data_IF_855511681937
#
_entry.id   IF_855511681937
#
_cell.length_a   1.000
_cell.length_b   1.000
_cell.length_c   1.000
_cell.angle_alpha   90.00
_cell.angle_beta   90.00
_cell.angle_gamma   90.00
#
_symmetry.space_group_name_H-M   'P 1'
#
loop_
_entity.id
_entity.type
_entity.pdbx_description
1 polymer ?
#
# COMPACT_ATOMS: atom_id res chain seq x y z
N UNK A 1 10.76 -5.34 16.83
CA UNK A 1 11.54 -4.64 16.00
C UNK A 1 10.61 -4.29 15.10
N UNK A 2 10.41 -3.46 14.78
CA UNK A 2 9.57 -2.89 13.31
C UNK A 2 11.02 -2.75 12.27
N UNK A 3 10.45 -2.80 10.53
CA UNK A 3 11.11 -2.00 9.65
C UNK A 3 11.63 -0.49 9.64
N UNK A 4 12.64 -0.03 9.25
CA UNK A 4 12.52 1.09 9.64
C UNK A 4 12.03 1.70 8.20
N UNK A 5 11.88 3.47 7.72
CA UNK A 5 11.32 3.81 6.95
C UNK A 5 11.29 3.36 5.15
N UNK A 6 13.15 3.27 5.29
CA UNK A 6 13.74 2.61 3.75
C UNK A 6 13.42 1.39 3.40
N UNK A 7 13.58 0.59 4.94
CA UNK A 7 13.47 -1.13 4.47
C UNK A 7 11.96 -1.23 4.11
N UNK A 8 10.93 -0.15 5.00
CA UNK A 8 9.58 -0.92 4.49
C UNK A 8 9.32 -0.15 3.18
N UNK A 9 9.65 1.22 2.45
CA UNK A 9 9.86 1.31 1.11
C UNK A 9 10.12 0.21 0.17
N UNK A 10 11.60 -0.03 -0.11
CA UNK A 10 12.30 -1.01 -0.55
C UNK A 10 11.78 -2.42 -0.64
N UNK A 11 10.62 -3.02 0.79
CA UNK A 11 9.70 -4.03 1.08
C UNK A 11 8.99 -4.22 -0.27
N UNK A 12 8.22 -2.79 -0.01
CA UNK A 12 7.18 -2.46 -1.09
C UNK A 12 7.39 -2.50 -2.65
N UNK A 13 8.40 -1.92 -2.84
CA UNK A 13 9.06 -2.28 -3.89
C UNK A 13 9.32 -3.50 -4.44
N UNK A 14 9.87 -4.44 -3.58
CA UNK A 14 10.31 -5.62 -3.66
C UNK A 14 8.62 -6.43 -4.50
N UNK A 15 7.28 -6.34 -3.63
CA UNK A 15 6.39 -6.91 -3.54
C UNK A 15 5.78 -6.18 -4.93
N UNK A 16 6.27 -5.11 -5.91
CA UNK A 16 5.65 -4.92 -7.18
C UNK A 16 6.88 -5.55 -8.34
N UNK A 17 8.12 -5.55 -7.86
CA UNK A 17 9.28 -5.91 -8.94
C UNK A 17 9.22 -8.10 -9.03
N UNK A 18 8.43 -8.75 -7.68
CA UNK A 18 8.01 -9.94 -7.93
C UNK A 18 6.99 -10.11 -8.82
N UNK A 19 6.14 -9.34 -9.20
CA UNK A 19 5.35 -9.47 -10.06
C UNK A 19 4.87 -9.43 -11.47
N UNK A 20 6.52 -9.11 -11.54
CA UNK A 20 7.15 -9.25 -13.08
C UNK A 20 6.45 -7.74 -14.01
N UNK A 21 6.38 -6.62 -13.53
CA UNK A 21 5.35 -5.62 -14.34
C UNK A 21 6.42 -5.36 -16.07
N UNK A 22 5.63 -5.27 -16.62
CA UNK A 22 6.04 -4.91 -17.82
C UNK A 22 6.45 -3.22 -17.63
N UNK A 23 5.72 -2.83 -17.46
CA UNK A 23 6.05 -0.88 -16.80
C UNK A 23 6.09 -0.98 -15.62
N UNK A 24 7.47 -0.39 -15.28
CA UNK A 24 7.06 0.38 -13.76
C UNK A 24 6.96 1.34 -13.18
N UNK A 25 5.72 1.73 -12.74
CA UNK A 25 5.31 3.37 -11.93
C UNK A 25 5.31 3.23 -10.68
N UNK A 26 5.77 4.45 -10.12
CA UNK A 26 6.28 4.45 -8.72
C UNK A 26 6.08 6.04 -8.56
N UNK A 27 4.92 6.78 -7.57
CA UNK A 27 4.93 7.78 -7.29
C UNK A 27 5.49 7.86 -5.65
N UNK A 28 6.54 9.26 -5.96
CA UNK A 28 7.13 9.62 -4.80
C UNK A 28 8.56 8.51 -4.30
N UNK A 29 8.98 7.57 -4.82
CA UNK A 29 9.85 6.67 -4.52
C UNK A 29 10.79 7.16 -2.83
N UNK A 30 10.85 8.01 -3.47
CA UNK A 30 11.75 8.67 -2.34
C UNK A 30 11.41 9.50 -1.02
N UNK A 31 10.12 9.94 -0.78
CA UNK A 31 9.63 10.85 -0.06
C UNK A 31 9.64 9.85 1.36
N UNK A 32 10.28 11.08 2.12
CA UNK A 32 10.26 10.27 3.81
C UNK A 32 11.53 9.29 3.87
N UNK A 33 12.81 9.21 2.70
CA UNK A 33 13.86 8.84 2.84
C UNK A 33 14.96 9.87 3.05
N UNK A 34 16.15 9.53 3.93
CA UNK A 34 17.27 9.86 3.88
C UNK A 34 18.22 10.19 2.23
N UNK A 35 19.25 10.54 1.99
CA UNK A 35 19.58 10.85 1.00
C UNK A 35 20.26 9.41 0.79
N UNK A 36 21.02 8.65 1.49
CA UNK A 36 21.35 7.63 1.02
C UNK A 36 20.60 6.13 0.67
N UNK A 37 19.16 5.96 1.69
CA UNK A 37 18.22 5.42 1.21
C UNK A 37 17.75 5.99 0.08
N UNK A 38 17.57 6.94 -0.66
CA UNK A 38 16.58 7.51 -1.83
C UNK A 38 17.73 7.07 -2.90
N UNK A 39 18.97 6.88 -2.90
CA UNK A 39 20.09 6.75 -3.48
C UNK A 39 19.71 5.41 -3.87
N UNK A 40 19.72 4.49 -3.10
CA UNK A 40 20.07 2.98 -3.14
C UNK A 40 18.56 2.65 -3.85
N UNK A 41 17.23 3.28 -3.40
CA UNK A 41 16.06 3.50 -3.90
C UNK A 41 15.85 3.05 -5.68
N UNK A 42 16.22 4.28 -6.03
CA UNK A 42 16.56 4.63 -7.24
C UNK A 42 17.68 3.76 -7.95
N UNK A 43 18.30 3.44 -7.68
CA UNK A 43 19.66 2.39 -7.97
C UNK A 43 18.86 1.29 -9.07
N UNK A 44 18.18 0.67 -6.96
CA UNK A 44 17.08 -0.94 -7.54
C UNK A 44 15.84 -0.60 -8.78
N UNK A 45 15.65 1.35 -8.86
CA UNK A 45 14.68 1.28 -9.82
C UNK A 45 15.54 1.16 -11.35
N UNK A 46 16.68 1.77 -11.74
CA UNK A 46 17.94 1.81 -12.79
C UNK A 46 18.33 0.38 -13.06
N UNK A 47 18.52 -0.73 -11.91
CA UNK A 47 18.98 -1.69 -12.24
C UNK A 47 18.07 -2.48 -13.04
N UNK A 48 16.74 -2.08 -12.35
CA UNK A 48 15.39 -3.24 -12.92
C UNK A 48 15.13 -2.63 -14.63
N UNK A 49 15.20 -1.18 -14.62
CA UNK A 49 15.91 -1.06 -16.33
C UNK A 49 16.53 -1.58 -16.86
N UNK A 50 17.70 -1.78 -16.72
CA UNK A 50 18.74 -2.33 -17.20
C UNK A 50 18.86 -3.73 -17.35
N UNK A 51 18.93 -4.14 -16.46
CA UNK A 51 19.04 -5.80 -16.14
C UNK A 51 17.28 -6.43 -16.78
N UNK A 52 16.79 -5.86 -16.32
CA UNK A 52 15.24 -6.93 -16.79
C UNK A 52 14.62 -6.40 -17.78
N UNK A 53 15.36 -4.98 -18.57
CA UNK A 53 14.68 -4.61 -19.99
C UNK A 53 13.04 -3.66 -19.26
N UNK A 54 12.41 -3.51 -18.05
CA UNK A 54 11.62 -2.71 -17.92
C UNK A 54 11.34 -1.00 -17.62
N UNK A 55 10.79 -0.35 -18.61
CA UNK A 55 10.65 0.92 -18.52
C UNK A 55 10.21 1.12 -17.04
N UNK A 56 11.03 2.07 -16.43
CA UNK A 56 10.43 2.41 -15.07
C UNK A 56 10.21 4.07 -15.21
N UNK A 57 9.27 4.42 -14.72
CA UNK A 57 8.44 5.84 -14.38
C UNK A 57 8.51 6.11 -12.92
N UNK A 58 8.98 6.75 -12.41
CA UNK A 58 8.67 8.01 -11.23
C UNK A 58 8.67 9.58 -10.96
N UNK A 59 7.88 9.80 -10.26
CA UNK A 59 8.25 11.49 -10.05
C UNK A 59 9.01 11.64 -8.86
N UNK A 60 9.73 12.88 -8.66
CA UNK A 60 11.20 12.75 -8.13
C UNK A 60 10.52 14.46 -7.62
N UNK A 61 10.75 14.50 -6.23
CA UNK A 61 10.76 15.79 -5.53
C UNK A 61 11.80 16.61 -5.31
N UNK A 62 12.62 17.26 -6.00
CA UNK A 62 14.45 17.61 -6.35
C UNK A 62 15.45 16.14 -5.44
N UNK A 63 15.69 15.83 -6.65
CA UNK A 63 16.31 14.58 -6.63
C UNK A 63 17.93 15.58 -6.51
N UNK A 64 18.54 14.61 -5.30
CA UNK A 64 20.18 15.03 -5.45
C UNK A 64 21.18 14.72 -6.96
N UNK A 65 21.85 15.46 -6.69
CA UNK A 65 23.07 15.65 -8.02
C UNK A 65 23.36 13.94 -8.25
N UNK A 66 23.36 13.21 -6.77
CA UNK A 66 23.61 12.15 -7.05
C UNK A 66 22.72 10.73 -8.03
N UNK A 67 21.43 11.48 -7.81
CA UNK A 67 19.97 10.85 -7.80
C UNK A 67 19.81 11.15 -10.17
N UNK A 68 19.86 12.81 -10.07
CA UNK A 68 20.00 13.27 -11.25
C UNK A 68 20.77 12.12 -12.55
N UNK A 69 22.40 12.05 -11.77
CA UNK A 69 22.65 11.21 -12.97
C UNK A 69 22.75 10.26 -13.07
N UNK A 70 21.76 9.17 -12.26
CA UNK A 70 21.61 7.91 -12.61
C UNK A 70 20.49 8.10 -13.72
N UNK A 71 19.58 9.05 -14.04
CA UNK A 71 18.55 9.05 -14.76
C UNK A 71 18.76 9.09 -16.25
N UNK A 72 18.18 8.22 -17.22
CA UNK A 72 17.98 8.29 -18.31
C UNK A 72 17.66 9.51 -18.97
N UNK A 73 16.49 9.71 -19.26
CA UNK A 73 15.63 10.59 -19.21
C UNK A 73 14.56 11.71 -18.30
N UNK A 74 13.97 12.28 -18.56
CA UNK A 74 13.23 13.57 -17.47
C UNK A 74 11.78 14.03 -18.16
N UNK A 75 10.99 14.11 -17.63
CA UNK A 75 9.76 15.07 -17.87
C UNK A 75 9.53 16.59 -17.17
N UNK A 76 9.83 17.60 -17.67
CA UNK A 76 9.72 18.28 -16.65
C UNK A 76 8.41 18.89 -16.86
N UNK A 77 7.48 19.10 -16.10
CA UNK A 77 6.38 19.13 -15.75
C UNK A 77 5.85 20.52 -14.86
N UNK A 78 5.01 21.94 -15.47
CA UNK A 78 5.06 22.75 -14.92
C UNK A 78 3.47 22.32 -14.43
N UNK A 79 3.05 23.30 -13.07
CA UNK A 79 1.65 23.16 -13.03
C UNK A 79 0.69 23.96 -14.03
N UNK A 80 -0.55 23.13 -13.48
CA UNK A 80 -1.46 23.19 -14.75
C UNK A 80 -1.24 22.01 -16.14
N UNK A 81 -0.39 20.90 -15.36
CA UNK A 81 -0.06 20.01 -16.32
C UNK A 81 0.80 20.37 -18.16
N UNK A 82 1.13 21.42 -17.70
CA UNK A 82 1.92 22.05 -18.99
C UNK A 82 3.26 21.40 -19.18
N UNK A 83 3.65 20.59 -20.05
CA UNK A 83 5.16 20.05 -20.16
C UNK A 83 6.02 21.13 -21.33
N UNK A 84 7.32 21.45 -20.13
CA UNK A 84 8.05 22.25 -20.77
C UNK A 84 9.44 21.45 -21.34
N UNK A 85 9.28 20.46 -21.07
CA UNK A 85 10.65 19.49 -21.76
C UNK A 85 10.32 17.94 -21.05
N UNK A 86 10.69 17.53 -22.32
CA UNK A 86 11.00 15.78 -22.27
C UNK A 86 11.67 14.70 -23.07
N UNK A 87 12.44 14.22 -22.46
CA UNK A 87 14.17 13.83 -23.60
C UNK A 87 15.25 13.40 -22.44
N UNK A 88 16.29 13.16 -23.45
CA UNK A 88 17.00 12.56 -22.47
C UNK A 88 18.22 14.08 -21.82
N UNK A 89 18.32 12.98 -20.79
CA UNK A 89 19.14 13.83 -19.32
C UNK A 89 20.16 14.88 -20.48
N UNK A 90 21.10 14.18 -20.57
CA UNK A 90 22.19 15.07 -21.37
C UNK A 90 22.00 16.50 -22.37
N UNK A 91 20.60 15.82 -23.16
CA UNK A 91 20.04 17.30 -23.89
C UNK A 91 19.41 18.73 -23.12
N UNK A 92 19.20 17.78 -22.29
CA UNK A 92 18.66 19.16 -21.72
C UNK A 92 19.09 20.82 -21.48
N UNK A 93 20.31 20.62 -21.22
CA UNK A 93 21.16 21.84 -21.09
C UNK A 93 21.26 22.54 -22.21
N UNK A 94 21.49 21.70 -23.55
CA UNK A 94 21.51 22.41 -25.05
C UNK A 94 20.52 22.82 -25.12
N UNK A 95 19.25 22.27 -24.93
CA UNK A 95 17.92 22.36 -25.36
C UNK A 95 17.63 24.02 -24.82
N UNK A 96 17.90 24.18 -23.58
CA UNK A 96 17.29 25.24 -22.86
C UNK A 96 18.35 26.45 -23.23
N UNK A 97 19.55 26.83 -23.49
CA UNK A 97 20.49 27.51 -23.84
C UNK A 97 19.89 28.12 -25.19
N UNK A 98 19.79 27.02 -26.32
CA UNK A 98 19.46 27.20 -27.92
C UNK A 98 17.51 28.07 -27.78
N UNK A 99 17.00 27.86 -27.17
CA UNK A 99 16.03 28.38 -27.55
C UNK A 99 15.38 29.11 -26.22
N UNK A 100 15.86 29.48 -24.85
CA UNK A 100 15.81 30.49 -23.89
C UNK A 100 17.06 31.21 -23.44
N UNK A 101 18.38 30.90 -23.89
CA UNK A 101 19.50 31.53 -23.54
C UNK A 101 20.12 30.93 -21.76
N UNK A 102 19.10 30.37 -21.67
CA UNK A 102 19.18 29.65 -20.12
C UNK A 102 20.35 28.97 -19.79
N UNK A 103 21.92 29.53 -19.22
CA UNK A 103 22.77 28.34 -18.78
C UNK A 103 22.42 27.57 -17.36
N UNK A 104 23.28 26.12 -17.12
CA UNK A 104 23.33 25.93 -16.25
C UNK A 104 23.93 26.31 -15.38
N UNK A 105 24.28 26.95 -14.00
CA UNK A 105 25.73 27.04 -13.50
C UNK A 105 26.06 25.74 -13.12
N UNK A 106 27.36 25.87 -13.42
CA UNK A 106 28.68 24.77 -13.31
C UNK A 106 28.68 24.79 -11.75
N UNK A 107 28.48 25.07 -10.41
CA UNK A 107 27.85 24.65 -9.30
C UNK A 107 26.99 24.09 -8.68
N UNK A 108 26.07 24.69 -9.39
CA UNK A 108 24.43 23.98 -9.25
C UNK A 108 23.74 22.62 -9.38
N UNK A 109 23.15 21.51 -8.97
CA UNK A 109 22.36 20.76 -9.06
C UNK A 109 21.57 21.31 -10.27
N UNK A 110 21.50 20.26 -11.33
CA UNK A 110 20.93 21.07 -12.73
C UNK A 110 19.09 20.43 -12.46
N UNK A 111 18.93 19.02 -12.01
CA UNK A 111 17.55 19.21 -11.67
C UNK A 111 16.96 20.22 -10.10
N UNK A 112 17.95 20.89 -9.61
CA UNK A 112 16.94 21.92 -9.31
C UNK A 112 17.06 23.03 -9.83
N UNK A 113 17.83 23.49 -10.88
CA UNK A 113 17.82 24.44 -11.63
C UNK A 113 16.95 24.50 -12.35
N UNK A 114 16.53 22.92 -12.98
CA UNK A 114 15.36 22.99 -14.04
C UNK A 114 13.77 22.75 -13.41
N UNK A 115 13.79 22.28 -11.90
CA UNK A 115 12.68 22.45 -11.08
C UNK A 115 12.34 24.11 -10.49
N UNK A 116 13.23 24.77 -10.43
CA UNK A 116 13.32 26.50 -10.42
C UNK A 116 12.62 27.24 -11.17
N UNK A 117 13.00 26.86 -12.73
CA UNK A 117 11.99 27.52 -13.56
C UNK A 117 11.04 26.99 -14.36
N UNK A 118 10.20 26.21 -13.64
CA UNK A 118 9.05 25.74 -13.52
C UNK A 118 8.31 26.24 -12.50
N UNK A 119 9.03 26.91 -11.09
CA UNK A 119 8.23 26.79 -9.53
C UNK A 119 7.59 28.39 -10.01
N UNK A 120 6.60 28.67 -9.20
CA UNK A 120 5.91 30.05 -9.21
C UNK A 120 6.03 30.26 -8.43
N UNK A 121 5.98 31.54 -7.97
CA UNK A 121 6.15 32.68 -6.37
C UNK A 121 4.58 33.00 -6.26
N UNK A 122 4.11 32.33 -5.89
CA UNK A 122 2.75 32.26 -4.60
C UNK A 122 2.71 33.94 -3.86
N UNK A 123 3.74 34.20 -3.18
CA UNK A 123 3.86 35.58 -2.43
C UNK A 123 3.88 36.35 -2.81
N UNK A 124 4.04 36.90 -4.48
CA UNK A 124 4.15 38.29 -4.95
C UNK A 124 3.27 38.17 -6.14
N UNK A 125 2.04 38.60 -6.32
CA UNK A 125 0.98 38.48 -7.68
C UNK A 125 1.94 38.77 -8.43
N UNK A 126 3.07 40.05 -8.92
CA UNK A 126 3.70 40.40 -10.37
C UNK A 126 4.40 39.30 -10.36
N UNK A 127 5.01 38.49 -9.37
CA UNK A 127 5.91 37.86 -10.29
C UNK A 127 5.06 36.44 -10.21
N UNK A 128 4.61 36.19 -9.83
CA UNK A 128 3.14 35.11 -9.74
C UNK A 128 3.00 35.21 -11.84
N UNK A 129 2.85 36.41 -12.41
CA UNK A 129 2.23 36.75 -13.62
C UNK A 129 3.19 36.22 -14.49
N UNK A 130 4.72 36.97 -14.24
CA UNK A 130 5.93 36.65 -14.80
C UNK A 130 6.47 35.21 -14.96
N UNK A 131 6.26 34.53 -13.62
CA UNK A 131 6.46 33.59 -14.19
C UNK A 131 5.90 32.16 -14.72
N UNK A 132 4.33 32.49 -14.58
CA UNK A 132 3.33 32.12 -15.62
C UNK A 132 3.86 32.10 -17.03
N UNK A 133 4.35 33.27 -17.40
CA UNK A 133 4.21 33.61 -18.58
C UNK A 133 5.59 32.83 -19.32
N UNK A 134 6.59 33.08 -18.59
CA UNK A 134 7.62 32.23 -18.76
C UNK A 134 7.58 30.43 -19.04
N UNK A 135 6.70 30.30 -18.01
CA UNK A 135 6.09 28.93 -18.02
C UNK A 135 5.45 28.55 -18.91
N UNK A 136 4.54 29.14 -19.28
CA UNK A 136 4.03 29.21 -21.05
C UNK A 136 4.22 29.20 -22.12
N UNK A 137 5.66 30.16 -22.20
CA UNK A 137 6.28 30.29 -23.60
C UNK A 137 7.58 28.95 -23.33
N UNK A 138 7.99 28.17 -22.21
CA UNK A 138 8.58 27.13 -22.41
C UNK A 138 7.41 25.83 -23.19
N UNK A 139 6.34 26.13 -22.15
CA UNK A 139 5.01 24.97 -22.95
C UNK A 139 4.72 25.12 -24.50
N UNK A 140 4.91 26.42 -25.07
CA UNK A 140 3.93 26.68 -26.15
C UNK A 140 5.41 26.17 -27.20
N UNK A 141 7.16 26.31 -27.00
CA UNK A 141 7.82 26.10 -27.90
C UNK A 141 7.98 24.84 -27.66
N UNK A 142 7.90 24.23 -26.62
CA UNK A 142 8.03 22.59 -26.75
C UNK A 142 7.15 21.81 -27.26
N UNK A 143 6.07 22.29 -26.91
CA UNK A 143 4.42 21.62 -28.14
C UNK A 143 4.80 22.12 -29.36
N UNK A 144 5.82 23.15 -29.99
CA UNK A 144 5.97 23.25 -30.98
C UNK A 144 6.88 22.16 -32.04
N UNK A 145 7.94 21.90 -30.93
CA UNK A 145 9.13 21.28 -31.51
C UNK A 145 8.61 19.58 -31.64
N UNK A 146 7.78 19.61 -30.65
CA UNK A 146 7.49 18.26 -30.51
C UNK A 146 6.29 18.35 -31.94
N UNK A 147 5.85 18.69 -31.98
CA UNK A 147 4.84 18.79 -33.57
C UNK A 147 5.93 18.58 -34.67
N UNK A 148 7.01 19.24 -34.62
CA UNK A 148 7.73 19.08 -35.82
C UNK A 148 8.41 17.85 -35.76
N UNK A 149 9.23 17.36 -34.38
CA UNK A 149 9.54 15.95 -34.25
C UNK A 149 8.46 14.78 -34.81
N UNK A 150 7.49 14.92 -33.91
CA UNK A 150 5.88 13.99 -34.13
C UNK A 150 5.61 13.58 -36.34
N UNK A 151 5.64 15.10 -36.51
CA UNK A 151 5.40 14.94 -38.29
C UNK A 151 6.85 14.47 -38.70
N UNK A 152 7.87 14.98 -38.19
CA UNK A 152 9.35 14.07 -38.97
C UNK A 152 9.16 12.40 -39.04
N UNK A 153 8.52 11.65 -37.80
CA UNK A 153 9.02 10.64 -37.54
C UNK A 153 6.96 9.67 -37.69
N UNK A 154 6.75 10.41 -38.19
CA UNK A 154 5.54 9.84 -38.89
C UNK A 154 5.78 8.68 -39.93
N UNK A 155 7.26 8.47 -40.09
CA UNK A 155 7.61 6.97 -41.36
C UNK A 155 7.71 5.88 -39.97
N UNK A 156 8.44 6.39 -38.63
CA UNK A 156 8.98 5.58 -37.93
C UNK A 156 8.18 5.57 -36.19
N UNK A 157 6.94 5.96 -37.07
CA UNK A 157 5.99 5.70 -35.49
C UNK A 157 5.94 4.49 -34.59
N UNK A 158 6.09 4.41 -33.85
CA UNK A 158 5.96 3.24 -33.17
C UNK A 158 4.44 2.15 -33.93
N UNK A 159 4.71 1.28 -35.02
CA UNK A 159 3.67 0.81 -35.27
C UNK A 159 3.19 -0.65 -34.18
N UNK A 160 2.01 -1.25 -33.89
CA UNK A 160 1.69 -2.01 -32.53
C UNK A 160 2.15 -3.22 -33.55
N UNK A 161 2.94 -4.38 -32.96
CA UNK A 161 3.12 -5.17 -33.41
C UNK A 161 2.43 -5.95 -34.48
N UNK A 162 2.19 -5.98 -35.99
CA UNK A 162 1.11 -6.95 -36.67
C UNK A 162 2.14 -8.46 -36.19
N UNK A 163 0.42 -9.25 -35.89
CA UNK A 163 0.26 -10.21 -35.09
C UNK A 163 1.01 -10.88 -35.50
N UNK A 164 1.74 -11.44 -36.54
CA UNK A 164 2.15 -12.58 -37.41
C UNK A 164 4.19 -12.59 -37.22
N UNK A 165 4.42 -11.62 -36.67
CA UNK A 165 6.03 -11.80 -36.98
C UNK A 165 6.73 -12.36 -35.51
N UNK A 166 7.46 -13.18 -35.07
CA UNK A 166 7.98 -14.29 -33.92
C UNK A 166 9.38 -13.00 -33.62
N UNK A 167 9.36 -12.07 -33.29
CA UNK A 167 10.27 -11.17 -32.20
C UNK A 167 10.91 -12.15 -31.11
N UNK A 168 12.10 -11.96 -30.78
CA UNK A 168 12.56 -12.54 -29.83
C UNK A 168 12.23 -12.60 -28.65
N UNK A 169 11.92 -10.76 -28.24
CA UNK A 169 11.52 -10.45 -27.11
C UNK A 169 9.46 -11.24 -27.06
N UNK A 170 9.30 -11.91 -27.46
CA UNK A 170 7.85 -12.64 -27.55
C UNK A 170 7.34 -13.46 -27.09
N UNK A 171 8.58 -14.34 -26.45
CA UNK A 171 8.39 -15.67 -26.60
C UNK A 171 7.96 -16.40 -25.62
N UNK A 172 8.65 -15.53 -23.99
CA UNK A 172 8.26 -15.66 -22.80
C UNK A 172 7.10 -14.80 -22.37
N UNK A 173 6.71 -14.04 -23.46
CA UNK A 173 5.55 -12.58 -23.03
C UNK A 173 4.14 -13.35 -22.30
N UNK A 174 4.10 -14.54 -22.22
CA UNK A 174 2.81 -14.98 -22.18
C UNK A 174 2.77 -15.72 -20.96
N UNK A 175 3.66 -15.96 -20.18
CA UNK A 175 3.65 -16.64 -18.91
C UNK A 175 2.93 -15.70 -17.50
N UNK A 176 2.61 -14.38 -17.58
CA UNK A 176 1.94 -13.77 -16.54
C UNK A 176 0.59 -13.25 -16.64
N UNK A 177 0.02 -14.88 -16.14
CA UNK A 177 -1.49 -14.38 -15.49
C UNK A 177 -2.01 -16.11 -15.54
N UNK A 178 -1.24 -16.96 -14.98
CA UNK A 178 -1.91 -17.92 -14.06
C UNK A 178 -2.52 -17.42 -13.25
N UNK A 179 -4.07 -17.32 -13.15
CA UNK A 179 -4.98 -17.15 -12.16
C UNK A 179 -4.63 -18.12 -11.06
N UNK A 180 -4.38 -18.01 -10.18
CA UNK A 180 -4.67 -19.26 -8.88
C UNK A 180 -6.33 -19.50 -8.92
N UNK A 181 -5.90 -20.85 -8.02
CA UNK A 181 -7.29 -21.23 -7.94
C UNK A 181 -8.29 -20.48 -6.91
N UNK A 182 -9.17 -20.83 -6.82
CA UNK A 182 -9.88 -19.91 -5.78
C UNK A 182 -9.48 -20.27 -4.58
N UNK A 183 -9.48 -21.88 -4.52
CA UNK A 183 -8.96 -22.48 -2.90
C UNK A 183 -7.41 -22.22 -2.92
N UNK A 184 -6.74 -22.11 -3.28
CA UNK A 184 -5.36 -21.34 -3.15
C UNK A 184 -4.84 -19.93 -2.87
N UNK A 185 -5.92 -19.17 -3.56
CA UNK A 185 -5.76 -17.83 -2.59
C UNK A 185 -6.40 -18.05 -1.71
N UNK A 186 -7.90 -18.75 -1.43
CA UNK A 186 -8.19 -18.73 -0.23
C UNK A 186 -7.45 -19.50 0.87
N UNK A 187 -7.05 -20.55 0.48
CA UNK A 187 -5.78 -20.66 1.59
C UNK A 187 -4.36 -20.53 1.74
N UNK A 188 -3.98 -19.19 1.01
CA UNK A 188 -2.61 -18.41 1.07
C UNK A 188 -3.43 -17.40 2.02
N UNK A 189 -4.69 -17.03 1.95
CA UNK A 189 -4.95 -15.73 2.63
C UNK A 189 -5.31 -16.63 3.75
N UNK A 190 -5.81 -17.37 4.38
CA UNK A 190 -6.43 -17.93 5.69
C UNK A 190 -4.88 -18.21 6.73
N UNK A 191 -3.81 -18.66 5.76
CA UNK A 191 -2.88 -19.35 6.55
C UNK A 191 -2.45 -17.77 6.75
N UNK A 192 -2.07 -16.54 6.11
CA UNK A 192 -1.33 -15.20 6.46
C UNK A 192 -2.25 -14.90 7.51
N UNK A 193 -3.89 -15.36 7.71
CA UNK A 193 -4.40 -14.19 8.41
C UNK A 193 -4.54 -15.36 10.05
N UNK A 194 -4.40 -16.56 10.09
CA UNK A 194 -3.73 -17.60 10.48
C UNK A 194 -2.34 -17.25 11.36
N UNK A 195 -1.46 -16.96 10.94
CA UNK A 195 -0.45 -16.61 11.18
C UNK A 195 0.19 -15.21 11.91
N UNK A 196 -1.18 -14.17 11.61
CA UNK A 196 -1.07 -12.65 12.22
C UNK A 196 -1.95 -12.81 13.36
N UNK A 197 -2.94 -13.60 13.53
CA UNK A 197 -3.85 -13.98 14.32
C UNK A 197 -2.97 -14.57 15.42
N UNK A 198 -2.05 -16.01 15.27
CA UNK A 198 -1.42 -16.17 16.60
C UNK A 198 -0.16 -15.54 16.46
N UNK A 199 0.26 -14.63 15.86
CA UNK A 199 1.65 -14.06 16.45
C UNK A 199 0.91 -12.53 17.19
N UNK A 200 -0.26 -12.18 16.93
CA UNK A 200 -0.76 -11.25 18.07
C UNK A 200 -0.93 -11.37 19.53
N UNK A 201 0.05 -12.57 20.05
CA UNK A 201 0.45 -13.12 21.24
C UNK A 201 -0.09 -12.26 22.67
N UNK A 202 0.35 -10.90 22.12
CA UNK A 202 0.04 -9.84 23.53
C UNK A 202 -2.01 -9.75 23.73
N UNK A 203 -2.21 -9.28 22.29
CA UNK A 203 -3.36 -9.51 22.18
C UNK A 203 -4.50 -10.73 22.37
N UNK A 204 -3.61 -11.31 22.56
CA UNK A 204 -4.43 -12.65 22.63
C UNK A 204 -4.40 -13.35 24.01
N UNK A 205 -3.34 -12.62 24.54
CA UNK A 205 -3.37 -12.99 26.18
C UNK A 205 -3.90 -12.08 27.03
N UNK A 206 -4.17 -10.57 26.42
CA UNK A 206 -5.03 -9.95 27.09
C UNK A 206 -6.02 -10.14 27.24
N UNK A 207 -7.10 -10.60 25.72
CA UNK A 207 -8.28 -11.51 25.37
C UNK A 207 -8.43 -12.32 26.30
N UNK A 208 -7.45 -13.69 26.38
CA UNK A 208 -7.70 -14.83 27.62
C UNK A 208 -7.97 -14.11 28.86
N UNK A 209 -6.89 -13.39 28.99
CA UNK A 209 -6.92 -12.89 30.61
C UNK A 209 -8.83 -12.31 31.02
N UNK A 210 -9.01 -11.26 30.19
CA UNK A 210 -10.13 -10.62 30.12
C UNK A 210 -11.30 -11.56 30.49
N UNK A 211 -11.35 -12.54 29.42
CA UNK A 211 -11.95 -13.37 29.30
C UNK A 211 -11.80 -14.47 30.53
N UNK A 212 -11.25 -14.73 31.17
CA UNK A 212 -11.07 -15.69 32.57
C UNK A 212 -12.00 -14.85 33.68
N UNK A 213 -11.21 -13.61 33.61
CA UNK A 213 -11.70 -12.33 34.45
C UNK A 213 -12.95 -12.08 34.59
N UNK A 214 -13.95 -11.88 33.35
CA UNK A 214 -15.30 -11.77 33.30
C UNK A 214 -15.45 -13.03 33.74
N UNK A 215 -15.69 -14.39 33.49
CA UNK A 215 -15.90 -15.55 33.96
C UNK A 215 -16.38 -15.51 35.56
N UNK A 216 -14.77 -14.97 36.28
CA UNK A 216 -14.86 -15.27 37.57
C UNK A 216 -15.69 -13.74 38.17
N UNK A 217 -15.84 -12.20 37.28
CA UNK A 217 -16.82 -11.46 38.17
C UNK A 217 -18.23 -11.78 38.15
N UNK A 218 -18.57 -12.47 36.70
CA UNK A 218 -20.32 -12.97 36.50
C UNK A 218 -20.41 -14.09 37.91
N UNK A 219 -19.59 -14.51 37.53
CA UNK A 219 -19.36 -15.70 39.23
C UNK A 219 -20.00 -15.50 40.03
N UNK A 220 -19.03 -14.65 40.45
CA UNK A 220 -19.46 -13.92 42.33
C UNK A 220 -20.73 -12.83 42.01
N UNK A 221 -20.91 -11.76 40.63
CA UNK A 221 -22.25 -11.26 40.60
C UNK A 221 -23.32 -11.97 40.56
N UNK A 222 -23.46 -12.84 40.04
CA UNK A 222 -24.28 -13.93 40.36
C UNK A 222 -24.44 -15.27 41.42
N UNK A 223 -24.21 -15.15 42.81
CA UNK A 223 -23.34 -16.06 43.71
C UNK A 223 -24.94 -16.52 44.19
N UNK A 224 -25.94 -15.88 43.69
CA UNK A 224 -27.23 -16.69 43.90
C UNK A 224 -27.67 -18.07 42.86
N UNK A 225 -27.06 -18.14 42.46
CA UNK A 225 -26.61 -19.41 41.03
C UNK A 225 -26.13 -20.32 42.27
N UNK A 226 -25.36 -20.11 42.94
CA UNK A 226 -24.29 -21.42 43.23
C UNK A 226 -25.49 -22.57 44.11
N UNK A 227 -24.97 -23.71 43.82
CA UNK A 227 -25.53 -24.83 44.55
C UNK A 227 -25.79 -24.56 46.22
N UNK A 228 -27.10 -24.84 46.47
CA UNK A 228 -28.32 -24.48 47.94
C UNK A 228 -28.57 -23.03 48.14
N UNK A 229 -29.05 -22.42 47.32
CA UNK A 229 -29.62 -21.39 47.29
C UNK A 229 -30.78 -21.38 46.82
N UNK A 230 -31.86 -21.02 47.25
CA UNK A 230 -33.39 -20.65 46.95
C UNK A 230 -33.49 -20.34 45.44
N UNK A 231 -34.63 -21.22 44.90
CA UNK A 231 -34.57 -21.59 43.55
C UNK A 231 -35.72 -20.46 42.78
N UNK A 232 -36.10 -19.76 43.23
CA UNK A 232 -37.42 -18.70 42.73
C UNK A 232 -36.36 -17.85 42.08
N UNK A 233 -35.60 -17.81 42.99
CA UNK A 233 -34.80 -16.12 42.38
C UNK A 233 -33.46 -16.54 41.57
N UNK A 234 -33.09 -17.59 41.47
CA UNK A 234 -32.31 -18.44 40.61
C UNK A 234 -32.83 -18.80 39.41
N UNK A 235 -33.62 -18.60 38.99
CA UNK A 235 -34.21 -18.86 37.92
C UNK A 235 -33.87 -17.50 36.74
N UNK A 236 -34.39 -16.40 37.50
CA UNK A 236 -34.13 -14.90 36.80
C UNK A 236 -32.97 -14.99 36.92
N UNK A 237 -32.14 -15.13 37.60
CA UNK A 237 -30.62 -14.56 37.85
C UNK A 237 -29.62 -15.70 37.06
N UNK A 238 -30.38 -16.78 36.85
CA UNK A 238 -29.68 -18.02 35.48
C UNK A 238 -30.28 -17.45 34.23
N UNK A 239 -30.94 -16.66 34.03
CA UNK A 239 -31.35 -16.65 32.65
C UNK A 239 -31.03 -15.40 32.68
N UNK A 240 -30.60 -14.39 33.48
CA UNK A 240 -29.93 -13.21 33.56
C UNK A 240 -28.53 -12.91 33.16
N UNK A 241 -27.75 -14.01 33.45
CA UNK A 241 -26.33 -14.56 33.86
C UNK A 241 -26.04 -14.91 32.30
N UNK A 242 -26.62 -15.96 31.69
CA UNK A 242 -26.92 -16.76 30.60
C UNK A 242 -26.85 -15.15 29.13
N UNK A 243 -27.91 -14.27 29.79
CA UNK A 243 -28.10 -13.27 28.52
C UNK A 243 -27.09 -12.44 28.43
N UNK A 244 -26.85 -11.86 30.02
CA UNK A 244 -25.01 -11.21 29.88
C UNK A 244 -24.15 -11.38 29.35
N UNK A 245 -23.59 -12.82 29.72
CA UNK A 245 -22.76 -13.76 28.83
C UNK A 245 -22.80 -13.94 27.63
N UNK A 246 -23.61 -14.33 26.71
CA UNK A 246 -24.35 -13.54 25.51
C UNK A 246 -23.83 -12.07 24.96
N UNK A 247 -24.66 -11.61 25.31
CA UNK A 247 -23.88 -10.01 25.03
C UNK A 247 -22.43 -9.37 25.46
N UNK A 248 -21.87 -10.17 26.19
CA UNK A 248 -20.23 -9.84 25.84
C UNK A 248 -19.69 -10.36 25.14
N UNK A 249 -19.83 -11.74 25.00
CA UNK A 249 -18.99 -12.22 23.66
C UNK A 249 -19.40 -11.49 22.52
N UNK A 250 -20.71 -11.36 22.29
CA UNK A 250 -21.32 -10.54 21.31
C UNK A 250 -20.22 -8.63 20.86
N UNK A 251 -20.64 -8.58 21.86
CA UNK A 251 -19.97 -7.12 22.09
C UNK A 251 -17.83 -7.64 22.12
N UNK A 252 -17.47 -7.97 22.42
CA UNK A 252 -16.26 -8.38 22.48
C UNK A 252 -15.83 -8.76 21.14
N UNK A 253 -16.71 -9.74 20.11
CA UNK A 253 -16.25 -10.02 18.48
C UNK A 253 -16.72 -8.44 17.75
N UNK A 254 -17.34 -7.77 17.89
CA UNK A 254 -17.92 -6.48 17.43
C UNK A 254 -16.85 -6.00 17.49
N UNK A 255 -16.29 -5.29 18.67
CA UNK A 255 -15.44 -4.18 19.11
C UNK A 255 -14.24 -4.48 18.60
N UNK A 256 -13.71 -5.91 18.52
CA UNK A 256 -12.24 -7.10 17.33
C UNK A 256 -12.60 -5.66 16.21
N UNK A 257 -13.81 -7.02 15.53
CA UNK A 257 -13.89 -6.23 14.02
C UNK A 257 -13.92 -5.38 13.54
N UNK A 258 -14.44 -4.22 13.92
CA UNK A 258 -14.38 -2.42 14.16
C UNK A 258 -12.43 -2.30 13.81
N UNK A 259 -11.71 -2.57 15.26
CA UNK A 259 -10.86 -2.03 15.18
C UNK A 259 -9.63 -2.97 14.09
N UNK A 260 -10.00 -4.17 14.00
CA UNK A 260 -9.44 -4.69 12.90
C UNK A 260 -9.79 -4.22 11.29
N UNK A 261 -10.82 -3.82 11.10
CA UNK A 261 -11.32 -2.85 10.05
C UNK A 261 -10.72 -1.71 9.59
N UNK A 262 -10.53 -0.95 10.24
CA UNK A 262 -9.79 0.30 10.70
C UNK A 262 -8.41 0.22 10.09
N UNK A 263 -7.81 -1.02 10.83
CA UNK A 263 -6.13 -1.18 10.15
C UNK A 263 -5.92 -1.81 8.96
N UNK A 264 -6.73 -2.75 8.76
CA UNK A 264 -6.74 -3.71 8.08
C UNK A 264 -7.30 -3.15 6.37
N UNK A 265 -8.12 -1.94 5.89
CA UNK A 265 -8.59 -1.73 4.78
C UNK A 265 -7.83 -0.94 4.35
N UNK A 266 -6.78 -0.39 4.53
CA UNK A 266 -5.73 0.17 3.74
C UNK A 266 -4.81 -0.88 2.85
N UNK A 267 -4.36 -1.69 3.70
CA UNK A 267 -4.22 -2.42 2.63
C UNK A 267 -4.56 -3.22 1.56
N UNK A 268 -5.92 -3.97 2.51
CA UNK A 268 -7.02 -4.40 1.29
C UNK A 268 -7.55 -3.41 0.22
N UNK A 269 -7.65 -2.60 0.61
CA UNK A 269 -7.89 -1.70 -0.74
C UNK A 269 -7.41 -1.37 -1.99
N UNK A 270 -5.47 -1.49 -0.95
CA UNK A 270 -4.23 -1.50 -1.98
C UNK A 270 -4.16 -2.77 -3.19
N UNK A 271 -4.42 -3.91 -2.42
CA UNK A 271 -4.33 -5.22 -2.60
C UNK A 271 -6.01 -5.49 -3.77
N UNK A 272 -6.84 -5.16 -3.33
CA UNK A 272 -7.88 -4.94 -4.21
C UNK A 272 -7.75 -4.64 -5.59
N UNK A 273 -7.47 -3.44 -5.73
CA UNK A 273 -7.15 -2.35 -6.87
C UNK A 273 -6.22 -2.95 -7.86
N UNK A 274 -5.17 -3.82 -7.20
CA UNK A 274 -4.08 -5.25 -7.90
C UNK A 274 -4.91 -5.94 -8.22
N UNK A 275 -6.27 -6.51 -7.99
CA UNK A 275 -6.68 -7.52 -8.77
C UNK A 275 -6.62 -8.90 -7.88
N UNK A 276 -5.65 -8.57 -7.24
CA UNK A 276 -5.03 -9.92 -6.37
C UNK A 276 -6.03 -11.17 -5.90
N UNK A 277 -6.85 -10.54 -5.31
CA UNK A 277 -7.95 -11.18 -4.82
C UNK A 277 -8.89 -10.66 -4.44
N UNK A 278 -10.42 -11.26 -4.42
CA UNK A 278 -11.60 -10.76 -3.93
C UNK A 278 -11.89 -10.30 -2.97
N UNK A 279 -12.93 -9.47 -2.35
CA UNK A 279 -13.68 -8.65 -0.91
C UNK A 279 -14.29 -10.53 -0.18
N UNK A 280 -14.74 -11.24 -1.34
CA UNK A 280 -14.91 -12.38 -0.26
C UNK A 280 -14.74 -13.52 -0.20
N UNK A 281 -13.24 -13.58 -1.11
CA UNK A 281 -11.99 -14.50 -0.51
C UNK A 281 -11.47 -13.82 0.43
N UNK A 282 -11.56 -12.59 0.79
CA UNK A 282 -10.65 -11.81 1.73
C UNK A 282 -11.51 -12.24 3.19
N UNK A 283 -12.70 -11.96 2.90
CA UNK A 283 -13.32 -12.12 4.29
C UNK A 283 -13.99 -13.47 4.78
N UNK A 284 -13.82 -14.19 3.82
CA UNK A 284 -14.10 -15.83 4.38
C UNK A 284 -13.09 -16.72 5.11
N UNK A 285 -11.62 -16.13 4.11
CA UNK A 285 -10.40 -16.70 4.82
C UNK A 285 -10.21 -16.17 6.08
N UNK A 286 -10.63 -15.06 6.36
CA UNK A 286 -10.46 -13.73 7.55
C UNK A 286 -11.22 -15.02 8.53
N UNK A 287 -12.36 -15.07 8.52
CA UNK A 287 -13.91 -15.31 9.10
C UNK A 287 -13.20 -16.69 9.72
N UNK A 288 -12.81 -17.45 8.81
CA UNK A 288 -12.38 -18.97 8.94
C UNK A 288 -11.38 -19.25 9.85
N UNK A 289 -10.13 -18.13 9.60
CA UNK A 289 -9.09 -17.63 10.50
C UNK A 289 -9.30 -17.62 11.77
N UNK A 290 -10.30 -16.72 12.09
CA UNK A 290 -10.53 -16.12 13.43
C UNK A 290 -12.11 -16.83 14.11
N UNK A 291 -12.63 -17.83 13.64
CA UNK A 291 -13.53 -18.80 14.66
C UNK A 291 -13.05 -19.63 15.74
N UNK A 292 -11.61 -19.99 15.51
CA UNK A 292 -11.32 -21.68 16.49
C UNK A 292 -10.54 -20.69 17.32
N UNK A 293 -9.87 -19.70 17.24
CA UNK A 293 -9.40 -18.56 18.53
C UNK A 293 -10.12 -18.05 19.23
N UNK A 294 -11.35 -16.77 18.39
CA UNK A 294 -12.74 -16.72 19.32
C UNK A 294 -13.28 -18.03 20.46
N UNK A 295 -14.03 -18.53 19.72
CA UNK A 295 -14.10 -19.94 20.22
C UNK A 295 -13.15 -20.33 21.20
N UNK A 296 -11.94 -20.46 21.40
CA UNK A 296 -10.91 -20.92 22.35
C UNK A 296 -11.26 -19.57 23.63
N UNK A 297 -11.43 -18.81 23.64
CA UNK A 297 -11.84 -18.00 24.47
C UNK A 297 -13.26 -17.82 24.87
N UNK A 298 -14.46 -18.20 24.16
CA UNK A 298 -15.58 -18.13 25.03
C UNK A 298 -15.68 -19.89 25.44
N UNK A 299 -14.74 -21.08 25.47
CA UNK A 299 -14.33 -22.13 25.61
C UNK A 299 -14.00 -21.81 27.49
N UNK A 300 -13.08 -20.85 27.48
CA UNK A 300 -12.49 -20.26 28.34
C UNK A 300 -12.93 -19.91 29.81
N UNK A 301 -14.04 -18.80 28.64
CA UNK A 301 -15.19 -17.94 29.99
C UNK A 301 -16.09 -19.19 30.45
N UNK A 302 -16.32 -19.81 29.46
CA UNK A 302 -17.90 -20.80 29.66
C UNK A 302 -17.25 -21.84 30.71
N UNK A 303 -15.83 -22.67 30.47
CA UNK A 303 -15.29 -23.45 31.65
C UNK A 303 -15.50 -22.79 33.22
N UNK A 304 -14.84 -21.27 33.32
CA UNK A 304 -14.35 -21.01 34.23
C UNK A 304 -15.90 -20.43 35.15
N UNK A 305 -17.08 -20.22 34.24
CA UNK A 305 -18.13 -19.96 34.16
C UNK A 305 -19.13 -21.13 35.19
N UNK A 306 -18.87 -22.37 34.33
CA UNK A 306 -19.75 -23.47 34.85
C UNK A 306 -18.61 -23.82 36.22
N UNK A 307 -17.52 -23.91 36.24
CA UNK A 307 -16.79 -24.51 37.61
C UNK A 307 -17.14 -23.91 38.57
N UNK A 308 -17.65 -22.37 38.38
CA UNK A 308 -17.82 -21.73 39.59
C UNK A 308 -19.45 -21.93 40.38
N UNK A 309 -20.39 -21.65 39.06
CA UNK A 309 -21.62 -22.02 39.07
C UNK A 309 -22.64 -23.34 39.08
N UNK A 310 -21.70 -24.12 38.82
CA UNK A 310 -22.69 -25.93 38.58
C UNK A 310 -23.41 -25.47 37.59
N UNK A 311 -24.23 -24.92 36.89
CA UNK A 311 -24.92 -24.53 36.01
C UNK A 311 -24.88 -25.98 35.07
N UNK A 312 -25.78 -26.51 35.39
CA UNK A 312 -26.18 -27.90 34.11
C UNK A 312 -26.93 -27.36 32.92
N UNK A 313 -25.97 -27.30 32.05
CA UNK A 313 -26.75 -27.48 30.74
C UNK A 313 -27.01 -28.84 30.03
N UNK A 314 -28.47 -29.11 30.29
CA UNK A 314 -29.32 -30.54 29.54
C UNK A 314 -28.44 -30.53 27.99
N UNK A 315 -27.61 -31.56 28.07
CA UNK A 315 -27.26 -31.72 26.45
C UNK A 315 -28.39 -32.29 25.85
#
# INVERSE_FOLDING_TARGET
GGLSGGERRRLSLGLEIIASPRVFLADEPTTGLDSSQAEKVVGLMVDLARERDVPCIFSLHQPRASIWRALNSFVLLAPGGKVCYMGPRKDAASYFVEHFGWKVPPETNPAEFFIDLVSIDTEDPEKAAEDLERIDRMAAVFAAEVRTRVAADSADAWKPPNGNGSSVLGRDRRKSRRHTNFLERLSVLFLRAWRQNARNMRVNFLRLATSVGEGFLFAELFASVKPGRSIAKSVADRTALLSFGVINMVMMAVMKTLHLFGTEKVVVTRERMRRQYSSLEYLLSKALAEIPIDASFAAAFAYVLKSRTSLRIPL
#
